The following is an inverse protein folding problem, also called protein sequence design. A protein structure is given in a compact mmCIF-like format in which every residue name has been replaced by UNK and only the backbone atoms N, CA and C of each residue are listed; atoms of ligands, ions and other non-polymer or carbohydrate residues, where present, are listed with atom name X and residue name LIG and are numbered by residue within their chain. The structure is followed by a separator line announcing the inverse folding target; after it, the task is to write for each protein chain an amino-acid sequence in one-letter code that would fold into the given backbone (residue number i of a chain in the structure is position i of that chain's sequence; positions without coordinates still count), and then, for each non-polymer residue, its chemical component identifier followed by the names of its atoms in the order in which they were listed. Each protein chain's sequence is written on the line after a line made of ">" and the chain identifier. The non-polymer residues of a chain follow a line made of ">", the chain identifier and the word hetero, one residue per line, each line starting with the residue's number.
data_IF_359214788577
#
_entry.id   IF_359214788577
#
_cell.length_a   1.000
_cell.length_b   1.000
_cell.length_c   1.000
_cell.angle_alpha   90.00
_cell.angle_beta   90.00
_cell.angle_gamma   90.00
#
_symmetry.space_group_name_H-M   'P 1'
#
loop_
_entity.id
_entity.type
_entity.pdbx_description
1 polymer ?
#
# COMPACT_ATOMS: atom_id res chain seq x y z
N UNK A 1 8.34 5.89 -4.59
CA UNK A 1 6.86 4.37 -4.75
C UNK A 1 7.03 3.59 -5.21
N UNK A 2 7.07 4.06 -6.85
CA UNK A 2 6.98 2.70 -7.89
C UNK A 2 7.53 1.28 -7.30
N UNK A 3 9.32 1.67 -6.89
CA UNK A 3 10.26 0.78 -6.81
C UNK A 3 9.50 -0.17 -5.25
N UNK A 4 8.90 0.45 -4.53
CA UNK A 4 8.69 0.26 -3.46
C UNK A 4 7.08 -0.95 -3.70
N UNK A 5 6.14 -0.37 -4.64
CA UNK A 5 5.25 -1.67 -4.80
C UNK A 5 5.54 -2.54 -6.38
N UNK A 6 6.86 -2.05 -6.73
CA UNK A 6 7.40 -3.57 -7.72
C UNK A 6 8.05 -4.84 -6.56
N UNK A 7 8.54 -3.75 -5.59
CA UNK A 7 9.37 -4.69 -4.75
C UNK A 7 8.30 -6.08 -3.78
N UNK A 8 7.60 -4.99 -3.37
CA UNK A 8 6.19 -5.61 -2.19
C UNK A 8 5.70 -6.75 -3.28
N UNK A 9 5.28 -6.74 -4.88
CA UNK A 9 4.61 -7.36 -5.97
C UNK A 9 5.95 -9.04 -5.90
N UNK A 10 6.70 -8.64 -6.61
CA UNK A 10 7.70 -9.87 -6.22
C UNK A 10 7.20 -10.50 -4.95
N UNK A 11 7.79 -9.58 -3.62
CA UNK A 11 6.86 -10.49 -2.79
C UNK A 11 6.15 -11.26 -2.25
N UNK A 12 4.85 -11.15 -2.97
CA UNK A 12 3.81 -11.22 -2.99
C UNK A 12 3.53 -12.26 -4.01
N UNK A 13 4.33 -12.25 -5.54
CA UNK A 13 4.81 -13.66 -6.34
C UNK A 13 5.57 -14.98 -5.46
N UNK A 14 6.17 -14.64 -4.72
CA UNK A 14 7.34 -15.51 -4.22
C UNK A 14 6.04 -16.06 -2.93
N UNK A 15 5.40 -15.53 -2.35
CA UNK A 15 4.62 -16.09 -1.44
C UNK A 15 3.29 -17.03 -1.97
N UNK A 16 3.38 -16.51 -3.19
CA UNK A 16 2.24 -17.52 -3.52
C UNK A 16 0.77 -16.53 -3.44
N UNK A 17 0.79 -15.33 -3.46
CA UNK A 17 -0.08 -14.51 -3.04
C UNK A 17 -1.22 -13.62 -4.15
N UNK A 18 -0.08 -13.54 -5.00
CA UNK A 18 -0.54 -12.88 -6.70
C UNK A 18 0.35 -14.13 -7.31
N UNK A 19 -0.26 -14.47 -8.73
CA UNK A 19 -0.04 -15.20 -9.27
C UNK A 19 0.31 -15.06 -10.74
N UNK A 20 0.58 -15.68 -11.43
CA UNK A 20 1.29 -14.70 -13.21
C UNK A 20 -0.06 -14.66 -13.94
N UNK A 21 -1.29 -15.26 -13.70
CA UNK A 21 -2.49 -15.09 -13.92
C UNK A 21 -3.24 -13.62 -14.08
N UNK A 22 -2.93 -13.01 -13.02
CA UNK A 22 -3.19 -11.64 -11.87
C UNK A 22 -2.58 -10.87 -12.77
N UNK A 23 -1.13 -11.19 -13.05
CA UNK A 23 -0.63 -9.94 -14.00
C UNK A 23 -1.06 -9.74 -15.73
N UNK A 24 -0.83 -11.41 -15.92
CA UNK A 24 -1.65 -10.95 -17.47
C UNK A 24 -2.84 -10.55 -17.48
N UNK A 25 -4.23 -11.07 -16.71
CA UNK A 25 -4.64 -10.06 -16.84
C UNK A 25 -4.97 -8.37 -16.71
N UNK A 26 -4.03 -8.05 -16.11
CA UNK A 26 -3.61 -6.71 -15.93
C UNK A 26 -2.98 -5.86 -17.54
N UNK A 27 -2.13 -6.68 -17.65
CA UNK A 27 -1.79 -6.64 -18.97
C UNK A 27 -2.43 -6.60 -20.25
N UNK A 28 -2.81 -7.18 -20.14
CA UNK A 28 -4.78 -7.20 -21.34
C UNK A 28 -5.34 -6.24 -21.31
N UNK A 29 -5.87 -5.51 -19.68
CA UNK A 29 -5.99 -4.17 -20.14
C UNK A 29 -7.76 -4.23 -20.42
N UNK A 30 -8.36 -5.69 -20.05
CA UNK A 30 -9.60 -5.53 -19.56
C UNK A 30 -10.45 -4.86 -18.63
N UNK A 31 -10.93 -4.09 -18.85
CA UNK A 31 -11.92 -3.30 -17.89
C UNK A 31 -12.77 -3.78 -16.51
N UNK A 32 -11.86 -5.22 -16.47
CA UNK A 32 -12.43 -5.77 -15.58
C UNK A 32 -12.34 -5.89 -14.20
N UNK A 33 -12.80 -5.80 -12.92
CA UNK A 33 -12.69 -6.34 -11.52
C UNK A 33 -11.64 -6.82 -11.67
N UNK A 34 -10.93 -7.84 -11.90
CA UNK A 34 -9.99 -8.48 -11.87
C UNK A 34 -8.36 -7.87 -12.02
N UNK A 35 -8.58 -6.67 -13.11
CA UNK A 35 -7.53 -6.12 -13.32
C UNK A 35 -7.09 -5.10 -12.40
N UNK A 36 -7.65 -4.52 -11.27
CA UNK A 36 -7.72 -3.90 -10.41
C UNK A 36 -6.97 -4.54 -9.23
N UNK A 37 -6.64 -5.61 -9.17
CA UNK A 37 -5.60 -6.39 -8.21
C UNK A 37 -4.30 -5.68 -8.07
N UNK A 38 -3.89 -5.50 -9.38
CA UNK A 38 -2.23 -5.07 -9.72
C UNK A 38 -2.39 -3.64 -9.93
N UNK A 39 -3.80 -3.07 -10.84
CA UNK A 39 -3.71 -1.73 -11.02
C UNK A 39 -4.14 -0.51 -9.79
N UNK A 40 -4.49 -0.96 -8.93
CA UNK A 40 -5.14 -0.40 -7.62
C UNK A 40 -4.71 -1.39 -6.01
N UNK A 41 -4.70 -2.30 -5.91
CA UNK A 41 -4.96 -2.90 -5.13
C UNK A 41 -3.15 -3.28 -4.40
N UNK A 42 -2.59 -3.62 -5.46
CA UNK A 42 -1.19 -3.40 -5.09
C UNK A 42 -0.11 -2.08 -4.38
N UNK A 43 -0.66 -0.91 -5.30
CA UNK A 43 -0.31 0.72 -4.60
C UNK A 43 -0.95 0.38 -3.59
N UNK A 44 -2.21 0.59 -3.06
CA UNK A 44 -3.36 0.10 -1.63
C UNK A 44 -2.43 -0.71 -0.59
N UNK A 45 -2.09 -1.78 -1.17
CA UNK A 45 -1.42 -2.37 -0.34
C UNK A 45 0.09 -2.41 0.22
N UNK A 46 0.66 -1.69 -0.85
CA UNK A 46 2.09 -1.08 -0.58
C UNK A 46 2.07 -0.30 0.53
N UNK A 47 1.01 0.86 0.07
CA UNK A 47 0.96 2.18 0.83
C UNK A 47 0.71 1.14 2.27
N UNK A 48 -0.40 0.79 2.54
CA UNK A 48 -0.92 0.19 3.98
C UNK A 48 0.47 -0.59 4.74
N UNK A 49 1.25 -1.21 3.71
CA UNK A 49 2.13 -1.49 4.45
C UNK A 49 3.76 -0.45 4.95
N UNK A 50 4.16 0.73 4.13
CA UNK A 50 4.52 1.49 4.28
C UNK A 50 4.35 1.97 5.72
N UNK A 51 2.99 2.54 5.93
CA UNK A 51 2.50 2.91 6.78
C UNK A 51 2.89 2.50 8.07
N UNK A 52 2.63 1.29 8.17
CA UNK A 52 2.70 0.01 9.21
C UNK A 52 3.62 0.04 9.72
N UNK A 53 4.82 -0.28 8.51
CA UNK A 53 6.35 0.28 8.97
C UNK A 53 6.94 1.27 9.62
N UNK A 54 6.17 2.52 9.17
CA UNK A 54 6.55 3.65 9.58
C UNK A 54 5.95 4.07 10.88
N UNK A 55 4.54 3.16 11.69
CA UNK A 55 4.48 3.35 13.00
C UNK A 55 5.06 2.38 13.93
N UNK A 56 5.25 1.14 13.62
CA UNK A 56 6.02 0.04 14.06
C UNK A 56 7.82 0.92 14.93
N UNK A 57 7.95 1.37 13.70
CA UNK A 57 9.58 2.48 13.70
C UNK A 57 9.57 3.80 14.17
N UNK A 58 8.20 4.36 15.01
CA UNK A 58 7.64 5.65 15.23
C UNK A 58 8.57 6.83 14.57
N UNK A 59 8.00 6.30 13.57
CA UNK A 59 8.58 7.39 12.24
C UNK A 59 7.99 8.57 12.39
N UNK A 60 8.30 10.19 12.30
CA UNK A 60 7.25 11.04 12.26
C UNK A 60 6.81 11.22 10.76
N UNK A 61 6.94 10.44 9.69
CA UNK A 61 6.56 10.50 8.32
C UNK A 61 6.12 9.11 7.80
N UNK A 62 6.43 8.94 6.67
CA UNK A 62 6.10 7.81 5.50
C UNK A 62 7.27 7.51 5.51
N UNK A 63 7.99 6.54 6.31
CA UNK A 63 9.48 5.20 5.90
C UNK A 63 9.11 4.66 4.26
N UNK A 64 9.80 5.13 3.44
CA UNK A 64 9.98 4.28 2.54
C UNK A 64 11.30 3.45 2.31
N UNK A 65 11.48 2.61 0.98
CA UNK A 65 12.72 2.21 0.45
C UNK A 65 14.45 3.03 1.25
N UNK A 66 15.28 1.95 1.53
CA UNK A 66 16.33 2.64 1.40
C UNK A 66 16.61 3.25 2.83
N UNK A 67 15.42 3.61 3.41
CA UNK A 67 15.58 4.26 5.45
C UNK A 67 15.15 5.67 4.66
N UNK A 68 14.66 5.93 3.19
CA UNK A 68 13.94 6.98 3.03
C UNK A 68 12.55 7.62 3.58
N UNK A 69 12.62 8.38 4.65
CA UNK A 69 11.57 9.51 5.23
C UNK A 69 10.97 10.55 4.65
N UNK A 70 9.83 10.38 4.37
CA UNK A 70 8.61 11.74 3.61
C UNK A 70 8.11 12.19 4.60
N UNK A 71 8.49 13.63 5.28
CA UNK A 71 8.26 14.34 6.25
C UNK A 71 7.22 15.59 5.57
N UNK A 72 6.95 16.34 6.91
CA UNK A 72 5.97 17.73 6.28
C UNK A 72 7.38 18.64 5.54
N UNK A 73 8.74 18.08 6.01
CA UNK A 73 9.77 19.45 5.67
C UNK A 73 10.48 18.54 4.15
N UNK A 74 10.58 17.81 3.81
CA UNK A 74 10.76 17.57 2.41
C UNK A 74 9.53 16.72 1.40
N UNK A 75 8.76 16.70 1.79
CA UNK A 75 7.18 16.18 1.27
C UNK A 75 7.22 17.52 -0.56
N UNK A 76 6.83 16.86 -1.28
CA UNK A 76 6.58 17.30 -2.64
C UNK A 76 5.59 18.70 -2.70
N UNK A 77 6.26 19.89 -2.84
CA UNK A 77 6.03 21.00 -2.84
C UNK A 77 4.36 21.24 -4.17
N UNK A 78 3.93 20.45 -5.00
CA UNK A 78 3.10 20.07 -5.45
C UNK A 78 1.39 20.05 -4.91
N UNK A 79 0.55 20.72 -5.10
CA UNK A 79 -0.39 21.10 -4.25
C UNK A 79 -1.48 19.41 -4.09
N UNK A 80 -1.34 18.71 -5.63
CA UNK A 80 -2.09 17.43 -4.91
C UNK A 80 -1.45 16.25 -4.41
N UNK A 81 -0.13 16.54 -4.43
CA UNK A 81 0.67 15.55 -3.69
C UNK A 81 0.85 16.09 -1.99
N UNK A 82 0.47 17.49 -2.14
CA UNK A 82 0.82 17.88 -0.81
C UNK A 82 -0.44 17.78 -0.23
N UNK A 83 -1.90 17.90 -1.32
CA UNK A 83 -2.94 17.44 -0.30
C UNK A 83 -3.28 15.96 0.06
N UNK A 84 -2.41 15.04 -0.89
CA UNK A 84 -2.51 13.39 -0.38
C UNK A 84 -1.75 13.35 0.30
N UNK A 85 -0.57 13.83 0.81
CA UNK A 85 0.28 13.55 1.64
C UNK A 85 -0.22 13.26 3.03
N UNK A 86 -1.07 14.89 3.39
CA UNK A 86 -1.93 15.04 4.68
C UNK A 86 -2.85 14.46 4.68
N UNK A 87 -3.57 13.84 4.32
CA UNK A 87 -4.52 12.38 3.67
C UNK A 87 -3.44 10.97 4.20
N UNK A 88 -2.55 10.72 3.95
CA UNK A 88 -1.77 9.81 4.08
C UNK A 88 -1.17 9.94 5.56
N UNK A 89 -0.98 11.08 6.18
CA UNK A 89 -0.52 11.32 7.05
C UNK A 89 -1.38 11.02 8.58
N UNK A 90 -2.82 11.46 8.24
CA UNK A 90 -4.08 11.44 9.24
C UNK A 90 -4.42 9.90 8.82
N UNK A 91 -4.14 9.19 7.97
CA UNK A 91 -4.67 7.73 8.00
C UNK A 91 -3.71 6.66 8.53
N UNK A 92 -2.76 7.19 8.57
CA UNK A 92 -1.16 6.71 9.35
C UNK A 92 -1.69 6.76 10.89
N UNK A 93 -1.87 8.63 11.04
CA UNK A 93 -2.43 8.42 12.82
C UNK A 93 -3.57 7.27 12.91
N UNK A 94 -4.40 7.86 12.45
CA UNK A 94 -5.99 6.87 12.38
C UNK A 94 -5.51 5.20 12.87
N UNK A 95 -4.55 4.33 11.78
CA UNK A 95 -4.19 3.32 12.01
C UNK A 95 -3.14 2.66 13.45
N UNK A 96 -2.69 4.16 13.73
CA UNK A 96 -1.77 4.08 14.79
C UNK A 96 -2.80 3.82 16.27
N UNK A 97 -3.56 4.93 16.41
CA UNK A 97 -4.65 4.95 17.45
C UNK A 97 -5.40 3.73 17.32
N UNK A 98 -5.95 3.15 16.60
CA UNK A 98 -6.89 2.32 16.82
C UNK A 98 -6.34 0.62 17.01
N UNK A 99 -4.71 0.61 17.19
CA UNK A 99 -4.27 -0.35 17.43
C UNK A 99 -5.09 -1.68 16.87
N UNK A 100 -5.15 -1.94 15.89
CA UNK A 100 -5.45 -3.33 15.66
C UNK A 100 -4.35 -4.68 15.56
N UNK A 101 -5.31 -5.11 15.75
CA UNK A 101 -4.69 -6.48 16.15
C UNK A 101 -3.95 -7.57 15.14
N UNK A 102 -3.35 -8.66 15.17
CA UNK A 102 -2.78 -9.33 13.77
C UNK A 102 -3.65 -9.65 12.96
N UNK A 103 -5.04 -10.39 13.48
CA UNK A 103 -6.08 -10.90 12.51
C UNK A 103 -6.42 -9.64 11.63
N UNK A 104 -7.01 -8.32 11.94
CA UNK A 104 -7.93 -7.46 12.05
C UNK A 104 -6.67 -6.99 11.06
N UNK A 105 -5.95 -7.09 11.36
CA UNK A 105 -4.41 -6.39 10.27
C UNK A 105 -4.46 -7.24 8.92
N UNK A 106 -3.68 -8.57 9.04
CA UNK A 106 -4.09 -9.57 7.71
C UNK A 106 -5.38 -9.16 6.91
N UNK A 107 -6.54 -9.40 7.95
CA UNK A 107 -7.64 -8.98 6.73
C UNK A 107 -8.12 -7.92 6.11
N UNK A 108 -7.07 -6.69 7.06
CA UNK A 108 -7.31 -5.50 6.03
C UNK A 108 -6.27 -5.67 5.29
N UNK A 109 -5.24 -6.23 5.74
CA UNK A 109 -4.28 -6.56 4.09
C UNK A 109 -4.96 -6.75 3.06
N UNK A 110 -6.17 -8.07 3.25
CA UNK A 110 -6.28 -8.98 2.00
C UNK A 110 -7.62 -8.20 1.45
N UNK A 111 -8.14 -6.82 2.48
CA UNK A 111 -9.13 -6.33 1.51
C UNK A 111 -8.60 -5.25 0.83
N UNK A 112 -7.52 -4.91 1.31
CA UNK A 112 -7.11 -3.96 0.53
C UNK A 112 -6.19 -4.36 -0.59
N UNK A 113 -5.62 -5.61 -0.93
CA UNK A 113 -5.08 -6.13 -2.13
C UNK A 113 -6.28 -6.16 -3.26
N UNK A 114 -7.15 -7.11 -2.39
CA UNK A 114 -8.27 -8.05 -3.54
C UNK A 114 -9.49 -7.06 -3.58
N UNK A 115 -9.41 -6.32 -3.09
CA UNK A 115 -11.63 -5.53 -2.34
C UNK A 115 -11.76 -6.31 -2.05
N UNK A 116 -13.03 -5.94 -2.04
CA UNK A 116 -14.40 -6.90 -0.97
C UNK A 116 -15.20 -7.63 -1.88
N UNK A 117 -14.79 -8.01 -2.88
CA UNK A 117 -15.81 -9.08 -3.61
C UNK A 117 -14.97 -10.05 -4.00
N UNK A 118 -13.68 -10.94 -3.19
CA UNK A 118 -13.46 -12.51 -3.39
C UNK A 118 -13.91 -13.26 -2.24
N UNK A 119 -15.24 -13.72 -2.33
CA UNK A 119 -15.20 -15.25 -1.92
C UNK A 119 -13.60 -16.19 -1.95
#
# INVERSE_FOLDING_TARGET
>A
MMKYCEMRGKELLDGNVLTAADLCEWMRGKNNNEASIVGVGLPCYSLLQALMFSIKANSSGVLLLEDFEITYFNKPKDKLLDWFFNLVMVLKEQIRVIKLGEAELRYLKKVVLFGCNKQ
#
